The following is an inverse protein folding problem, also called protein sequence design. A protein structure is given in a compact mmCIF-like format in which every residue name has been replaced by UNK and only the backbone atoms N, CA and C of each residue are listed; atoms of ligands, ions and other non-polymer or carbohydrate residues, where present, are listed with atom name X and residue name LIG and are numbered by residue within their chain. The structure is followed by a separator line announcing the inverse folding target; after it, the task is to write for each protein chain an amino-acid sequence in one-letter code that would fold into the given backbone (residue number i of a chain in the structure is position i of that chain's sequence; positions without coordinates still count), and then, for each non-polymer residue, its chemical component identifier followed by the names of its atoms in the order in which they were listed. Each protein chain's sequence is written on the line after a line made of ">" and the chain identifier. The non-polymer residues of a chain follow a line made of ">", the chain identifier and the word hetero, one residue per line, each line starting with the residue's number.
data_IF_905959914636
#
_entry.id   IF_905959914636
#
_cell.length_a   1.000
_cell.length_b   1.000
_cell.length_c   1.000
_cell.angle_alpha   90.00
_cell.angle_beta   90.00
_cell.angle_gamma   90.00
#
_symmetry.space_group_name_H-M   'P 1'
#
loop_
_entity.id
_entity.type
_entity.pdbx_description
1 polymer ?
#
# COMPACT_ATOMS: atom_id res chain seq x y z
N UNK A 1 1.39 26.15 23.55
CA UNK A 1 1.39 24.39 22.59
C UNK A 1 1.71 23.87 23.21
N UNK A 2 0.74 22.24 23.19
CA UNK A 2 0.93 21.37 23.37
C UNK A 2 2.32 20.78 23.43
N UNK A 3 2.99 19.99 23.75
CA UNK A 3 3.54 19.16 23.70
C UNK A 3 3.71 17.53 23.49
N UNK A 4 4.34 17.22 22.67
CA UNK A 4 4.44 15.60 22.49
C UNK A 4 3.91 14.46 23.93
N UNK A 5 5.08 14.90 25.19
CA UNK A 5 5.09 14.32 25.98
C UNK A 5 3.82 14.71 27.00
N UNK A 6 3.77 16.10 26.82
CA UNK A 6 2.24 16.26 27.78
C UNK A 6 0.97 15.30 27.13
N UNK A 7 1.00 15.67 25.59
CA UNK A 7 -0.61 14.74 24.90
C UNK A 7 -0.24 13.45 24.83
N UNK A 8 0.84 12.90 25.04
CA UNK A 8 1.32 11.69 25.56
C UNK A 8 0.72 10.82 26.75
N UNK A 9 0.98 11.59 27.68
CA UNK A 9 0.62 11.54 29.36
C UNK A 9 -0.75 11.73 29.42
N UNK A 10 -1.73 12.78 28.84
CA UNK A 10 -2.88 12.70 28.78
C UNK A 10 -3.70 11.83 27.79
N UNK A 11 -3.36 11.12 26.97
CA UNK A 11 -4.07 10.52 26.52
C UNK A 11 -3.81 8.84 27.21
N UNK A 12 -2.18 7.94 27.49
CA UNK A 12 -2.14 7.17 28.06
C UNK A 12 -1.95 6.75 29.54
N UNK A 13 -1.93 8.20 30.14
CA UNK A 13 -2.10 7.94 31.57
C UNK A 13 -3.44 7.83 32.09
N UNK A 14 -4.71 8.56 31.09
CA UNK A 14 -6.10 9.04 31.84
C UNK A 14 -7.09 7.72 31.32
N UNK A 15 -6.13 7.23 30.64
CA UNK A 15 -7.41 5.94 30.20
C UNK A 15 -8.31 6.40 29.29
N UNK A 16 -8.16 7.58 28.97
CA UNK A 16 -8.86 8.39 27.69
C UNK A 16 -9.15 7.60 26.72
N UNK A 17 -8.53 6.98 25.81
CA UNK A 17 -8.24 6.11 24.77
C UNK A 17 -9.23 5.31 24.40
N UNK A 18 -10.26 4.81 25.30
CA UNK A 18 -11.30 4.61 24.66
C UNK A 18 -12.19 5.27 23.45
N UNK A 19 -12.29 6.09 23.72
CA UNK A 19 -12.85 6.87 22.18
C UNK A 19 -12.32 7.25 21.27
N UNK A 20 -12.49 6.73 20.12
CA UNK A 20 -11.27 7.07 19.15
C UNK A 20 -11.25 8.47 18.52
N UNK A 21 -12.98 9.26 18.61
CA UNK A 21 -12.84 10.55 18.43
C UNK A 21 -12.41 11.64 19.04
N UNK A 22 -12.19 11.47 20.58
CA UNK A 22 -11.71 11.99 21.44
C UNK A 22 -10.34 12.13 21.36
N UNK A 23 -9.60 10.57 21.24
CA UNK A 23 -8.65 10.57 20.38
C UNK A 23 -7.71 11.24 19.51
N UNK A 24 -8.37 11.10 18.35
CA UNK A 24 -8.20 12.07 17.69
C UNK A 24 -8.14 13.68 17.81
N UNK A 25 -8.96 14.16 18.30
CA UNK A 25 -8.99 15.53 18.68
C UNK A 25 -7.96 16.43 19.84
N UNK A 26 -7.82 15.44 20.66
CA UNK A 26 -6.72 15.61 21.29
C UNK A 26 -5.17 15.46 20.44
N UNK A 27 -4.76 14.29 19.77
CA UNK A 27 -3.84 14.51 18.97
C UNK A 27 -3.44 15.18 17.85
N UNK A 28 -4.27 15.78 17.13
CA UNK A 28 -4.71 16.63 16.20
C UNK A 28 -3.90 18.15 15.96
N UNK A 29 -4.13 18.52 17.23
CA UNK A 29 -3.21 19.73 17.84
C UNK A 29 -1.62 19.58 17.44
N UNK A 30 -0.87 18.02 17.36
CA UNK A 30 0.46 18.30 17.39
C UNK A 30 0.26 17.70 16.30
N UNK A 31 -0.16 17.43 15.64
CA UNK A 31 -0.08 16.18 14.73
C UNK A 31 1.03 16.58 13.05
N UNK A 32 1.53 17.89 12.96
CA UNK A 32 2.33 18.08 12.03
C UNK A 32 3.97 18.29 12.78
N UNK A 33 3.82 18.03 14.32
CA UNK A 33 5.48 17.72 15.07
C UNK A 33 5.29 16.16 14.97
N UNK A 34 4.39 15.62 15.13
CA UNK A 34 4.55 14.22 14.75
C UNK A 34 5.04 13.84 13.28
N UNK A 35 4.49 14.43 12.03
CA UNK A 35 5.21 14.45 10.88
C UNK A 35 6.46 14.47 10.93
N UNK A 36 6.98 15.60 11.54
CA UNK A 36 8.43 16.39 11.81
C UNK A 36 9.11 15.34 12.66
N UNK A 37 8.62 14.87 13.23
CA UNK A 37 9.53 13.72 14.61
C UNK A 37 10.51 12.68 13.56
N UNK A 38 11.46 12.68 14.25
CA UNK A 38 12.94 12.13 13.44
C UNK A 38 12.45 11.31 15.00
N UNK A 39 14.20 10.17 14.54
CA UNK A 39 14.91 9.17 15.49
C UNK A 39 15.36 9.35 16.47
N UNK A 40 16.08 11.13 16.67
CA UNK A 40 16.90 11.51 17.51
C UNK A 40 16.42 12.48 18.38
N UNK A 41 14.84 12.92 18.18
CA UNK A 41 14.11 13.49 18.99
C UNK A 41 14.23 12.77 20.52
N UNK A 42 14.35 13.41 21.69
CA UNK A 42 14.09 12.98 23.18
C UNK A 42 12.68 11.95 23.17
N UNK A 43 11.56 12.65 22.36
CA UNK A 43 10.03 12.37 22.39
C UNK A 43 9.76 11.24 21.50
N UNK A 44 10.62 10.55 20.56
CA UNK A 44 10.57 9.61 19.77
C UNK A 44 10.11 8.48 19.97
N UNK A 45 9.76 7.82 20.86
CA UNK A 45 9.12 6.58 21.64
C UNK A 45 7.77 6.63 21.50
N UNK A 46 7.62 7.66 22.43
CA UNK A 46 6.09 8.22 22.29
C UNK A 46 5.76 9.13 21.42
N UNK A 47 5.99 9.77 20.59
CA UNK A 47 5.49 10.35 18.76
C UNK A 47 5.14 9.50 18.26
N UNK A 48 6.39 8.09 18.54
CA UNK A 48 6.12 6.94 17.36
C UNK A 48 4.97 6.32 17.63
N UNK A 49 4.23 6.08 18.76
CA UNK A 49 3.46 5.32 19.55
C UNK A 49 2.36 6.22 19.17
N UNK A 50 1.99 7.73 19.40
CA UNK A 50 0.96 8.33 19.11
C UNK A 50 0.40 8.32 17.50
N UNK A 51 1.81 9.16 16.72
CA UNK A 51 1.62 8.33 15.41
C UNK A 51 1.17 7.21 15.22
N UNK A 52 1.41 6.28 14.80
CA UNK A 52 0.81 5.04 14.91
C UNK A 52 -0.34 4.91 15.12
N UNK A 53 -0.92 5.03 16.83
CA UNK A 53 -2.22 5.04 16.90
C UNK A 53 -2.99 6.16 16.40
N UNK A 54 -2.69 7.15 16.09
CA UNK A 54 -3.56 8.46 15.68
C UNK A 54 -3.79 7.92 14.23
N UNK A 55 -3.06 7.66 13.77
CA UNK A 55 -3.12 7.25 12.10
C UNK A 55 -4.27 6.04 12.11
N UNK A 56 -3.67 5.18 12.52
CA UNK A 56 -4.50 4.13 13.08
C UNK A 56 -6.52 4.70 12.99
N UNK A 57 -6.53 4.76 13.93
CA UNK A 57 -7.92 5.79 14.49
C UNK A 57 -8.19 6.54 13.63
N UNK A 58 -7.63 7.28 12.79
CA UNK A 58 -8.15 8.49 11.66
C UNK A 58 -8.03 7.75 10.48
N UNK A 59 -8.10 6.53 10.19
CA UNK A 59 -7.83 5.69 8.89
C UNK A 59 -9.42 4.83 9.05
N UNK A 60 -9.45 4.27 10.35
CA UNK A 60 -11.03 3.63 10.69
C UNK A 60 -12.38 4.47 10.21
N UNK A 61 -12.22 5.85 10.54
CA UNK A 61 -13.21 7.10 10.29
C UNK A 61 -13.10 7.33 9.00
N UNK A 62 -12.66 6.93 8.30
CA UNK A 62 -13.02 7.35 6.40
C UNK A 62 -12.90 8.43 6.49
N UNK A 63 -11.53 9.16 7.06
CA UNK A 63 -10.74 9.99 6.82
C UNK A 63 -9.33 9.45 6.29
N UNK A 64 -9.24 8.34 5.25
CA UNK A 64 -8.73 7.40 4.80
C UNK A 64 -7.36 8.62 3.82
N UNK A 65 -7.87 9.20 2.89
CA UNK A 65 -7.34 10.35 2.52
C UNK A 65 -6.35 10.86 3.36
N UNK A 66 -6.47 11.34 4.29
CA UNK A 66 -5.85 12.28 5.36
C UNK A 66 -5.26 11.70 6.45
N UNK A 67 -5.25 10.30 6.74
CA UNK A 67 -4.52 9.43 7.09
C UNK A 67 -3.14 8.66 6.81
N UNK A 68 -3.42 8.54 5.40
CA UNK A 68 -2.23 8.37 4.63
C UNK A 68 -0.80 8.60 5.17
N UNK A 69 -0.32 10.27 4.88
CA UNK A 69 0.45 11.14 5.77
C UNK A 69 1.80 10.32 6.88
N UNK A 70 0.13 10.15 7.86
CA UNK A 70 0.41 9.48 9.34
C UNK A 70 1.13 8.20 9.13
N UNK A 71 0.13 7.44 8.12
CA UNK A 71 0.39 5.85 8.26
C UNK A 71 1.81 5.78 7.38
N UNK A 72 2.20 6.31 6.64
CA UNK A 72 3.48 6.56 5.99
C UNK A 72 4.49 6.72 7.00
N UNK A 73 4.40 8.00 7.70
CA UNK A 73 5.27 8.43 9.03
C UNK A 73 5.32 7.15 9.63
N UNK A 74 4.84 6.83 10.38
CA UNK A 74 4.44 5.80 11.33
C UNK A 74 4.94 4.59 10.88
N UNK A 75 4.86 4.04 9.57
CA UNK A 75 5.63 2.75 9.48
C UNK A 75 7.38 3.10 9.14
N UNK A 76 7.53 4.19 8.80
CA UNK A 76 9.17 4.88 8.67
C UNK A 76 9.41 4.44 10.04
N UNK A 77 8.98 5.03 10.72
CA UNK A 77 9.13 4.95 12.47
C UNK A 77 9.33 3.56 13.37
N UNK A 78 8.67 2.99 12.78
CA UNK A 78 8.49 1.80 13.42
C UNK A 78 9.68 1.03 12.73
N UNK A 79 10.19 1.19 11.38
CA UNK A 79 10.96 0.61 10.86
C UNK A 79 12.86 0.83 11.40
N UNK A 80 12.51 1.98 11.93
CA UNK A 80 14.01 2.42 12.31
C UNK A 80 14.78 1.37 13.38
N UNK A 81 14.32 1.07 14.29
CA UNK A 81 14.52 0.28 15.90
C UNK A 81 14.02 -1.20 15.36
N UNK A 82 13.67 -1.79 14.65
CA UNK A 82 13.52 -3.28 14.49
C UNK A 82 14.73 -3.96 14.18
N UNK A 83 15.09 -4.16 14.85
CA UNK A 83 16.49 -5.20 15.29
C UNK A 83 15.86 -6.48 14.52
N UNK A 84 14.52 -7.07 15.03
CA UNK A 84 14.00 -8.00 14.65
C UNK A 84 13.38 -7.99 13.33
N UNK A 85 13.60 -8.84 12.45
CA UNK A 85 12.80 -9.12 11.15
C UNK A 85 11.77 -9.12 10.88
N UNK A 86 10.93 -9.68 12.44
CA UNK A 86 9.45 -9.66 12.42
C UNK A 86 8.90 -8.70 12.70
N UNK A 87 7.26 -8.46 11.80
CA UNK A 87 6.96 -7.30 12.14
C UNK A 87 5.88 -7.63 13.11
N UNK A 88 6.18 -7.05 14.19
CA UNK A 88 4.88 -6.82 15.47
C UNK A 88 3.74 -6.35 14.84
N UNK A 89 3.10 -6.30 16.02
CA UNK A 89 1.27 -6.30 15.55
C UNK A 89 1.08 -4.89 15.43
N UNK A 90 1.11 -3.77 15.88
CA UNK A 90 1.16 -2.45 15.06
C UNK A 90 1.67 -2.56 14.11
N UNK A 91 3.04 -2.35 13.48
CA UNK A 91 3.47 -2.43 12.29
C UNK A 91 2.23 -2.86 11.20
N UNK A 92 2.31 -4.45 11.73
CA UNK A 92 1.27 -5.42 10.87
C UNK A 92 0.01 -4.58 10.68
N UNK A 93 -0.51 -3.77 11.39
CA UNK A 93 -2.23 -3.23 11.06
C UNK A 93 -1.38 -2.11 10.08
N UNK A 94 -0.58 -1.40 10.40
CA UNK A 94 -0.17 0.21 9.94
C UNK A 94 -0.29 -0.44 8.33
N UNK A 95 0.46 -1.46 8.02
CA UNK A 95 0.82 -1.90 6.39
C UNK A 95 -0.23 -2.28 6.04
N UNK A 96 -1.14 -3.24 6.66
CA UNK A 96 -2.20 -3.81 6.28
C UNK A 96 -3.47 -2.39 5.59
N UNK A 97 -3.63 -1.64 6.54
CA UNK A 97 -4.39 -0.77 6.65
C UNK A 97 -4.17 0.23 5.46
N UNK A 98 -2.98 0.50 4.94
CA UNK A 98 -1.97 1.24 3.94
C UNK A 98 -2.46 0.86 2.74
N UNK A 99 -2.25 -0.54 3.02
CA UNK A 99 -2.38 -1.47 1.19
C UNK A 99 -3.69 -1.44 1.29
N UNK A 100 -4.89 -1.70 1.99
CA UNK A 100 -6.58 -1.62 2.09
C UNK A 100 -6.96 -0.13 1.49
N UNK A 101 -6.02 0.72 2.07
CA UNK A 101 -6.51 2.32 1.73
C UNK A 101 -6.13 2.53 0.07
N UNK A 102 -4.86 2.32 0.00
CA UNK A 102 -4.24 2.47 -1.58
C UNK A 102 -5.08 1.59 -2.26
N UNK A 103 -5.98 0.60 -1.72
CA UNK A 103 -6.46 -0.68 -2.86
C UNK A 103 -7.94 0.37 -2.93
N UNK A 104 -8.89 0.74 -2.23
CA UNK A 104 -9.73 1.61 -2.48
C UNK A 104 -9.36 2.82 -2.93
N UNK A 105 -8.62 3.22 -2.97
CA UNK A 105 -8.32 4.71 -4.34
C UNK A 105 -7.50 4.04 -5.33
N UNK A 106 -7.77 2.85 -6.03
CA UNK A 106 -7.42 2.09 -7.21
C UNK A 106 -6.17 2.27 -7.16
N UNK A 107 -4.99 2.59 -6.65
CA UNK A 107 -3.63 2.81 -6.31
C UNK A 107 -3.18 0.95 -6.18
N UNK A 108 -3.47 -0.07 -6.75
CA UNK A 108 -3.48 -1.24 -7.10
C UNK A 108 -1.27 -1.47 -7.06
N UNK A 109 -0.99 -1.19 -7.58
CA UNK A 109 0.44 -1.03 -7.56
C UNK A 109 1.38 -0.54 -6.63
N UNK A 110 0.41 0.57 -5.64
CA UNK A 110 1.50 0.70 -4.55
C UNK A 110 0.79 0.11 -3.42
N UNK A 111 -0.86 -0.64 -3.41
CA UNK A 111 -1.36 -1.45 -2.43
C UNK A 111 -0.19 -2.66 -2.62
N UNK A 112 -0.16 -3.17 -3.77
CA UNK A 112 0.47 -4.42 -4.26
C UNK A 112 1.96 -4.84 -3.30
N UNK A 113 2.93 -3.42 -3.28
CA UNK A 113 3.90 -3.50 -2.49
C UNK A 113 3.75 -3.61 -0.77
N UNK A 114 2.49 -3.32 0.04
CA UNK A 114 2.45 -3.27 1.34
C UNK A 114 2.21 -4.83 1.32
N UNK A 115 0.58 -5.51 0.82
CA UNK A 115 0.17 -6.46 0.33
C UNK A 115 1.96 -7.79 0.46
N UNK A 116 2.67 -7.56 -0.56
CA UNK A 116 4.11 -8.22 -0.43
C UNK A 116 4.60 -8.21 0.28
N UNK A 117 4.95 -7.45 1.33
CA UNK A 117 5.85 -7.23 2.60
C UNK A 117 5.35 -7.56 3.52
N UNK A 118 3.76 -7.84 3.61
CA UNK A 118 2.80 -8.76 4.71
C UNK A 118 2.84 -10.60 4.41
N UNK A 119 2.70 -10.75 2.82
CA UNK A 119 3.35 -12.24 2.59
C UNK A 119 4.39 -12.35 2.62
N UNK A 120 5.40 -11.90 2.86
CA UNK A 120 6.92 -12.06 2.70
C UNK A 120 6.76 -12.67 4.40
N UNK A 121 6.52 -11.35 5.34
CA UNK A 121 6.79 -11.61 6.72
C UNK A 121 5.64 -12.93 6.97
N UNK A 122 4.59 -13.09 7.07
CA UNK A 122 3.59 -14.35 7.30
C UNK A 122 3.12 -14.89 6.20
N UNK A 123 3.62 -16.10 6.09
CA UNK A 123 3.59 -16.56 4.91
C UNK A 123 2.53 -17.73 5.06
N UNK A 124 2.19 -17.69 6.04
CA UNK A 124 1.47 -19.03 6.38
C UNK A 124 -0.07 -18.02 6.25
N UNK A 125 -0.47 -16.53 6.86
CA UNK A 125 -1.63 -15.79 6.91
C UNK A 125 -2.00 -15.77 5.31
N UNK A 126 -3.30 -16.85 5.19
CA UNK A 126 -4.47 -16.65 4.07
C UNK A 126 -5.27 -15.85 3.79
N UNK A 127 -5.19 -14.33 5.03
CA UNK A 127 -5.98 -12.92 4.78
C UNK A 127 -4.93 -12.05 3.67
N UNK A 128 -3.50 -12.41 3.89
CA UNK A 128 -2.43 -11.62 3.44
C UNK A 128 -2.06 -12.27 1.98
N UNK A 129 -2.45 -13.21 1.96
CA UNK A 129 -2.33 -14.02 0.28
C UNK A 129 -3.54 -13.68 -0.58
N UNK A 130 -5.27 -13.19 0.19
CA UNK A 130 -5.89 -13.00 -0.19
C UNK A 130 -5.60 -11.56 -0.57
N UNK A 131 -5.25 -10.90 -0.02
CA UNK A 131 -5.28 -9.51 -0.14
C UNK A 131 -4.40 -9.38 -1.26
N UNK A 132 -3.42 -9.68 -1.70
CA UNK A 132 -2.10 -9.70 -1.96
C UNK A 132 -2.71 -10.15 -3.30
N UNK A 133 -3.64 -11.12 -3.49
CA UNK A 133 -4.06 -11.71 -4.90
C UNK A 133 -4.74 -10.83 -5.52
N UNK A 134 -5.80 -10.29 -4.90
CA UNK A 134 -6.48 -9.45 -5.40
C UNK A 134 -5.98 -8.09 -6.03
N UNK A 135 -4.61 -7.45 -5.15
CA UNK A 135 -4.43 -6.72 -5.40
C UNK A 135 -3.53 -6.56 -6.91
N UNK A 136 -3.06 -8.03 -7.46
CA UNK A 136 -2.63 -8.55 -7.86
C UNK A 136 -3.50 -8.32 -9.56
N UNK A 137 -4.82 -9.14 -9.52
CA UNK A 137 -5.74 -9.61 -10.24
C UNK A 137 -5.96 -8.38 -10.88
N UNK A 138 -6.42 -6.88 -9.60
CA UNK A 138 -6.85 -5.92 -10.02
C UNK A 138 -5.52 -5.11 -10.49
N UNK A 139 -4.20 -5.02 -10.82
CA UNK A 139 -3.29 -4.36 -11.55
C UNK A 139 -3.09 -5.46 -12.58
N UNK A 140 -2.90 -7.00 -13.20
CA UNK A 140 -3.11 -7.42 -14.45
C UNK A 140 -4.46 -7.04 -15.24
N UNK A 141 -5.26 -7.10 -14.41
CA UNK A 141 -6.31 -7.51 -15.43
C UNK A 141 -6.47 -6.05 -16.81
N UNK A 142 -6.23 -4.60 -16.11
CA UNK A 142 -6.03 -3.91 -17.14
C UNK A 142 -5.34 -4.33 -18.76
N UNK A 143 -3.60 -5.30 -18.10
CA UNK A 143 -3.00 -5.30 -18.99
C UNK A 143 -3.69 -6.77 -19.85
N UNK A 144 -4.28 -7.58 -19.22
CA UNK A 144 -4.81 -8.61 -20.21
C UNK A 144 -5.96 -8.34 -20.97
N UNK A 145 -6.98 -7.30 -20.71
CA UNK A 145 -7.69 -6.47 -21.46
C UNK A 145 -7.34 -6.22 -22.94
N UNK A 146 -6.37 -5.18 -22.90
CA UNK A 146 -5.76 -4.43 -23.54
C UNK A 146 -5.17 -5.14 -24.75
N UNK A 147 -4.47 -6.33 -24.09
CA UNK A 147 -3.72 -7.47 -25.00
C UNK A 147 -4.95 -8.30 -25.79
N UNK A 148 -5.96 -8.71 -24.92
CA UNK A 148 -6.82 -9.31 -25.64
C UNK A 148 -8.01 -8.29 -26.80
N UNK A 149 -8.04 -6.86 -26.57
CA UNK A 149 -8.34 -6.47 -27.72
C UNK A 149 -7.45 -5.71 -28.58
N UNK A 150 -6.01 -5.66 -28.24
CA UNK A 150 -5.09 -5.57 -29.72
C UNK A 150 -5.26 -7.13 -30.80
N UNK A 151 -5.12 -8.59 -29.75
CA UNK A 151 -5.64 -9.20 -30.54
C UNK A 151 -6.97 -9.39 -32.12
N UNK A 152 -8.06 -9.30 -30.95
CA UNK A 152 -8.91 -8.61 -31.75
C UNK A 152 -9.01 -8.10 -32.85
N UNK A 153 -8.15 -7.00 -32.40
CA UNK A 153 -8.22 -5.96 -33.42
C UNK A 153 -7.39 -6.55 -34.68
N UNK A 154 -6.46 -7.03 -34.50
CA UNK A 154 -5.52 -7.78 -35.42
C UNK A 154 -6.16 -8.92 -36.55
N UNK A 155 -7.23 -9.70 -35.90
CA UNK A 155 -7.70 -10.67 -36.41
C UNK A 155 -9.07 -9.79 -37.50
N UNK A 156 -9.46 -8.83 -36.74
CA UNK A 156 -10.45 -8.11 -37.75
C UNK A 156 -9.67 -7.46 -39.08
N UNK A 157 -8.48 -6.95 -38.59
CA UNK A 157 -7.88 -6.10 -39.75
C UNK A 157 -7.35 -7.31 -40.73
N UNK A 158 -7.25 -8.15 -40.37
CA UNK A 158 -7.13 -9.54 -41.23
C UNK A 158 -7.86 -10.12 -42.32
N UNK A 159 -8.94 -10.37 -41.53
CA UNK A 159 -10.01 -10.65 -41.99
C UNK A 159 -11.00 -9.17 -43.02
N UNK A 160 -11.09 -8.11 -42.61
CA UNK A 160 -11.49 -7.62 -43.62
C UNK A 160 -10.81 -6.90 -44.87
N UNK A 161 -9.18 -6.44 -44.52
CA UNK A 161 -8.74 -6.33 -45.75
C UNK A 161 -7.79 -7.83 -46.58
N UNK A 162 -8.30 -8.75 -46.46
CA UNK A 162 -7.70 -9.90 -46.85
C UNK A 162 -6.35 -9.98 -46.46
N UNK A 163 -5.95 -9.56 -46.21
CA UNK A 163 -3.94 -9.26 -46.25
C UNK A 163 -3.63 -10.75 -46.19
N UNK A 164 -3.57 -11.36 -47.72
CA UNK A 164 -2.29 -12.38 -48.03
C UNK A 164 -1.38 -11.77 -48.16
N UNK A 165 -0.31 -11.71 -46.80
CA UNK A 165 1.00 -11.08 -46.80
C UNK A 165 1.47 -11.05 -45.12
N UNK A 166 2.69 -11.74 -44.97
CA UNK A 166 3.61 -11.82 -43.78
C UNK A 166 3.16 -10.50 -43.16
N UNK A 167 2.94 -9.65 -43.10
CA UNK A 167 2.91 -8.34 -42.46
C UNK A 167 1.69 -8.77 -40.99
N UNK A 168 0.75 -9.77 -41.44
CA UNK A 168 -0.09 -10.39 -40.10
C UNK A 168 0.78 -11.00 -39.20
N UNK A 169 1.48 -11.74 -39.72
CA UNK A 169 2.72 -12.94 -38.79
C UNK A 169 3.30 -11.86 -38.48
N UNK A 170 3.98 -11.05 -38.39
CA UNK A 170 4.58 -10.06 -38.22
C UNK A 170 4.06 -9.14 -36.85
N UNK A 171 2.78 -8.72 -37.16
CA UNK A 171 1.87 -8.08 -35.86
C UNK A 171 1.94 -9.18 -35.07
N UNK A 172 1.23 -10.27 -35.14
CA UNK A 172 1.12 -11.22 -34.58
C UNK A 172 2.56 -11.62 -33.46
N UNK A 173 3.52 -11.81 -33.92
CA UNK A 173 4.94 -12.11 -33.89
C UNK A 173 5.41 -10.71 -32.58
N UNK A 174 4.87 -9.34 -33.02
CA UNK A 174 5.35 -8.43 -32.29
C UNK A 174 3.85 -8.15 -30.83
N UNK A 175 3.22 -9.10 -31.05
CA UNK A 175 2.05 -8.87 -29.85
C UNK A 175 2.58 -9.92 -28.86
N UNK A 176 3.12 -11.22 -29.78
CA UNK A 176 3.47 -12.30 -28.81
C UNK A 176 4.95 -12.02 -28.17
N UNK A 177 5.87 -11.05 -28.65
CA UNK A 177 7.33 -10.99 -28.19
C UNK A 177 6.84 -9.73 -27.24
N UNK A 178 6.04 -8.90 -27.53
CA UNK A 178 5.71 -7.85 -26.48
C UNK A 178 5.07 -8.32 -25.38
N UNK A 179 4.16 -9.39 -24.89
CA UNK A 179 3.93 -9.63 -24.35
C UNK A 179 4.48 -10.89 -23.45
N UNK A 180 5.84 -11.23 -24.02
CA UNK A 180 6.87 -11.88 -23.03
C UNK A 180 7.79 -11.52 -22.81
N UNK A 181 8.21 -10.11 -23.16
CA UNK A 181 9.14 -8.86 -22.75
C UNK A 181 8.00 -8.41 -21.60
N UNK A 182 7.01 -8.12 -21.50
CA UNK A 182 6.22 -7.47 -20.57
C UNK A 182 6.01 -8.26 -19.09
N UNK A 183 6.14 -9.92 -19.64
CA UNK A 183 5.97 -11.07 -18.93
C UNK A 183 7.26 -10.78 -18.35
N UNK A 184 8.31 -10.98 -18.41
CA UNK A 184 9.95 -10.85 -18.32
C UNK A 184 10.13 -10.16 -17.57
N UNK A 185 9.92 -8.68 -18.10
CA UNK A 185 9.72 -7.89 -17.15
C UNK A 185 9.17 -7.75 -15.98
N UNK A 186 8.00 -8.04 -15.87
CA UNK A 186 7.10 -8.24 -14.38
C UNK A 186 7.75 -9.83 -13.97
N UNK A 187 8.17 -10.73 -14.13
CA UNK A 187 9.12 -11.45 -13.26
C UNK A 187 10.02 -11.10 -12.96
N UNK A 188 11.02 -10.03 -13.71
CA UNK A 188 12.51 -9.44 -12.95
C UNK A 188 12.17 -8.74 -11.65
N UNK A 189 11.25 -7.86 -12.07
CA UNK A 189 10.74 -6.82 -10.39
C UNK A 189 10.23 -7.78 -9.30
N UNK A 190 9.81 -9.09 -9.52
CA UNK A 190 9.75 -10.28 -8.15
C UNK A 190 10.88 -10.21 -7.66
N UNK A 191 11.96 -10.86 -8.29
CA UNK A 191 13.31 -10.71 -7.40
C UNK A 191 13.51 -9.65 -6.78
#
# INVERSE_FOLDING_TARGET
>A
MKNINQTYSVVYNNHEFKDPNRFISMVEPIKEKLLELDSKSDDFEKGKRLISDFSLNKSYKKFEKEALPYLYKAIELQSYNSKKPELNAIQKALILRTGQILFEQKRYLKSLKYFKKLVKSFPEDSEFKNWYNLALKKTTKPIDTIFLTGVVICLVVEYVFKIKNDFTLYGLVICVTGTFLTIGLYQLKKK
#
